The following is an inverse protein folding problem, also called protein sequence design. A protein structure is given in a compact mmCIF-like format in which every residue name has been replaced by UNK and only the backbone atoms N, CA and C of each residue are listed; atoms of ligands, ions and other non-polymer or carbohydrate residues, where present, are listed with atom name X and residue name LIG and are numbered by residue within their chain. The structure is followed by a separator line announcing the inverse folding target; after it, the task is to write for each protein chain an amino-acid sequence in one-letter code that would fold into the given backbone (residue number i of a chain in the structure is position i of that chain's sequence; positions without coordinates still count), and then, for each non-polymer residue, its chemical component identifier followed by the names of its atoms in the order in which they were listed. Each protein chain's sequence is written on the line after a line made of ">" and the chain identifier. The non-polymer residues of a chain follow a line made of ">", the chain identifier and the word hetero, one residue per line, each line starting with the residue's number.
data_IF_836196348491
#
_entry.id   IF_836196348491
#
_cell.length_a   1.000
_cell.length_b   1.000
_cell.length_c   1.000
_cell.angle_alpha   90.00
_cell.angle_beta   90.00
_cell.angle_gamma   90.00
#
_symmetry.space_group_name_H-M   'P 1'
#
loop_
_entity.id
_entity.type
_entity.pdbx_description
1 polymer ?
#
# COMPACT_ATOMS: atom_id res chain seq x y z
N UNK A 1 3.56 -6.05 -5.39
CA UNK A 1 3.06 -5.79 -4.03
C UNK A 1 2.81 -7.07 -3.86
N UNK A 2 3.15 -8.43 -2.37
CA UNK A 2 2.81 -9.07 -2.03
C UNK A 2 2.27 -8.86 -0.73
N UNK A 3 1.48 -9.81 0.34
CA UNK A 3 0.93 -10.08 1.16
C UNK A 3 1.32 -10.16 2.14
N UNK A 4 1.57 -10.18 3.62
CA UNK A 4 2.31 -10.58 4.42
C UNK A 4 1.83 -12.06 4.54
N UNK A 5 2.68 -12.97 5.23
CA UNK A 5 1.87 -14.12 5.84
C UNK A 5 0.81 -13.68 6.93
N UNK A 6 1.20 -12.84 8.09
CA UNK A 6 -0.05 -12.42 8.94
C UNK A 6 -1.51 -12.53 8.28
N UNK A 7 -1.14 -11.24 6.91
CA UNK A 7 -2.10 -10.86 6.62
C UNK A 7 -2.75 -11.65 6.16
N UNK A 8 -2.47 -13.04 5.43
CA UNK A 8 -3.03 -13.93 4.29
C UNK A 8 -3.67 -14.73 5.58
N UNK A 9 -3.01 -14.92 6.74
CA UNK A 9 -3.79 -15.72 7.82
C UNK A 9 -5.05 -14.71 8.30
N UNK A 10 -5.03 -13.54 8.60
CA UNK A 10 -6.06 -12.66 9.32
C UNK A 10 -7.76 -12.94 8.16
N UNK A 11 -7.27 -12.63 6.74
CA UNK A 11 -7.99 -13.03 5.76
C UNK A 11 -8.34 -14.40 6.01
N UNK A 12 -7.85 -15.48 5.91
CA UNK A 12 -8.65 -17.07 6.55
C UNK A 12 -9.25 -17.38 7.42
N UNK A 13 -8.51 -16.20 8.48
CA UNK A 13 -9.71 -16.40 9.82
C UNK A 13 -10.69 -15.22 10.23
N UNK A 14 -10.78 -14.73 8.77
CA UNK A 14 -12.51 -13.34 9.18
C UNK A 14 -13.56 -14.55 7.98
N UNK A 15 -12.49 -15.18 6.98
CA UNK A 15 -13.57 -16.12 6.85
C UNK A 15 -14.12 -17.36 6.95
N UNK A 16 -13.00 -18.07 7.69
CA UNK A 16 -13.91 -19.04 8.57
C UNK A 16 -14.66 -18.63 9.62
N UNK A 17 -14.69 -17.35 10.05
CA UNK A 17 -15.12 -17.46 11.48
C UNK A 17 -16.29 -17.04 10.59
N UNK A 18 -17.25 -16.34 9.81
CA UNK A 18 -18.26 -15.85 8.46
C UNK A 18 -18.94 -17.13 8.44
N UNK A 19 -18.05 -18.59 8.17
CA UNK A 19 -18.77 -19.59 7.66
C UNK A 19 -19.07 -20.47 9.08
N UNK A 20 -18.16 -20.04 10.41
CA UNK A 20 -18.79 -21.02 11.15
C UNK A 20 -20.35 -19.79 11.63
N UNK A 21 -20.51 -18.88 11.93
CA UNK A 21 -21.38 -18.10 12.37
C UNK A 21 -22.60 -18.56 11.32
N UNK A 22 -22.33 -18.31 10.22
CA UNK A 22 -23.61 -18.91 9.25
C UNK A 22 -23.65 -20.41 9.54
N UNK A 23 -23.05 -21.25 9.71
CA UNK A 23 -23.36 -22.55 10.18
C UNK A 23 -24.13 -22.68 11.57
N UNK A 24 -23.76 -21.72 12.43
CA UNK A 24 -24.63 -21.80 13.56
C UNK A 24 -25.82 -21.18 13.75
N UNK A 25 -26.14 -19.95 12.57
CA UNK A 25 -27.02 -19.80 12.16
C UNK A 25 -28.42 -20.67 11.67
N UNK A 26 -27.67 -21.17 10.77
CA UNK A 26 -28.31 -22.24 10.02
C UNK A 26 -28.66 -23.77 10.55
N UNK A 27 -28.02 -24.29 11.38
CA UNK A 27 -28.96 -25.40 12.71
C UNK A 27 -29.25 -24.60 13.14
N UNK A 28 -29.55 -23.50 14.18
CA UNK A 28 -30.26 -22.83 15.06
C UNK A 28 -31.90 -22.81 14.40
N UNK A 29 -31.35 -22.11 12.86
CA UNK A 29 -32.82 -21.91 11.78
C UNK A 29 -33.51 -23.44 11.45
N UNK A 30 -33.00 -24.24 11.17
CA UNK A 30 -33.15 -25.38 10.80
C UNK A 30 -33.90 -26.42 12.36
N UNK A 31 -33.81 -25.93 13.45
CA UNK A 31 -34.17 -26.14 14.82
C UNK A 31 -35.14 -26.07 14.87
N UNK A 32 -35.36 -24.45 14.72
CA UNK A 32 -36.84 -23.44 14.25
C UNK A 32 -37.71 -23.78 13.45
N UNK A 33 -37.67 -24.20 12.64
CA UNK A 33 -37.97 -24.23 11.02
C UNK A 33 -37.92 -26.18 10.50
N UNK A 34 -38.21 -27.65 10.62
CA UNK A 34 -37.74 -28.53 10.29
C UNK A 34 -37.49 -28.53 8.82
N UNK A 35 -38.99 -27.85 8.55
CA UNK A 35 -38.84 -27.96 7.28
C UNK A 35 -37.67 -27.08 5.80
N UNK A 36 -36.99 -26.48 6.80
CA UNK A 36 -35.78 -25.62 6.09
C UNK A 36 -34.45 -26.49 5.59
N UNK A 37 -34.62 -27.87 6.54
CA UNK A 37 -33.76 -28.67 6.55
C UNK A 37 -33.84 -30.20 5.09
N UNK A 38 -35.30 -30.12 5.45
CA UNK A 38 -35.74 -30.92 4.36
C UNK A 38 -35.53 -30.61 2.64
N UNK A 39 -35.77 -29.13 3.25
CA UNK A 39 -35.49 -28.47 1.53
C UNK A 39 -33.88 -28.42 1.24
N UNK A 40 -33.47 -27.94 2.34
CA UNK A 40 -31.61 -28.37 1.76
C UNK A 40 -31.06 -29.66 1.50
N UNK A 41 -31.87 -30.41 1.92
CA UNK A 41 -31.31 -32.08 1.82
C UNK A 41 -32.24 -32.20 0.47
N UNK A 42 -33.32 -31.96 -0.36
CA UNK A 42 -34.31 -31.87 -1.29
C UNK A 42 -33.08 -31.44 -2.26
N UNK A 43 -33.21 -30.30 -2.66
CA UNK A 43 -31.56 -29.66 -3.15
C UNK A 43 -30.41 -29.89 -3.48
N UNK A 44 -30.05 -30.81 -2.46
CA UNK A 44 -28.80 -31.16 -2.68
C UNK A 44 -28.31 -32.71 -3.32
N UNK A 45 -29.98 -33.19 -3.24
CA UNK A 45 -30.04 -34.63 -4.31
C UNK A 45 -30.51 -33.75 -5.58
N UNK A 46 -31.30 -33.32 -5.54
CA UNK A 46 -31.71 -31.92 -6.86
C UNK A 46 -30.48 -31.39 -7.62
N UNK A 47 -29.32 -31.25 -6.52
CA UNK A 47 -28.08 -30.94 -7.57
C UNK A 47 -26.88 -31.98 -8.13
N UNK A 48 -27.02 -32.72 -7.23
CA UNK A 48 -26.54 -34.06 -7.92
C UNK A 48 -26.91 -34.71 -9.06
N UNK A 49 -28.93 -34.84 -9.46
CA UNK A 49 -29.46 -35.44 -9.94
C UNK A 49 -29.28 -34.59 -11.45
N UNK A 50 -29.07 -32.89 -10.95
CA UNK A 50 -29.20 -31.97 -12.69
C UNK A 50 -27.59 -32.07 -13.20
N UNK A 51 -26.35 -32.59 -12.20
CA UNK A 51 -25.19 -32.66 -12.40
C UNK A 51 -25.05 -34.04 -13.14
N UNK A 52 -25.70 -35.34 -12.89
CA UNK A 52 -25.96 -36.54 -13.78
C UNK A 52 -26.63 -36.48 -15.19
N UNK A 53 -27.31 -35.44 -15.16
CA UNK A 53 -28.32 -35.17 -16.22
C UNK A 53 -27.70 -34.23 -17.32
N UNK A 54 -26.83 -33.21 -16.93
CA UNK A 54 -25.99 -32.79 -17.66
C UNK A 54 -25.19 -33.35 -18.70
N UNK A 55 -24.41 -34.58 -17.84
CA UNK A 55 -23.28 -35.09 -18.16
C UNK A 55 -23.83 -36.21 -18.77
N UNK A 56 -25.46 -36.36 -19.14
CA UNK A 56 -25.41 -37.51 -19.97
C UNK A 56 -26.30 -36.57 -21.05
N UNK A 57 -26.22 -35.73 -20.93
CA UNK A 57 -26.57 -34.52 -22.58
C UNK A 57 -27.89 -34.61 -22.49
N UNK A 58 -28.88 -34.50 -21.15
CA UNK A 58 -30.12 -34.90 -21.11
C UNK A 58 -30.54 -33.48 -20.84
N UNK A 59 -31.90 -32.95 -21.09
CA UNK A 59 -32.77 -31.66 -20.19
C UNK A 59 -32.47 -31.80 -19.19
N UNK A 60 -32.24 -30.69 -18.31
CA UNK A 60 -32.14 -30.92 -16.61
C UNK A 60 -33.74 -29.32 -16.74
N UNK A 61 -34.49 -29.42 -17.50
CA UNK A 61 -35.22 -27.98 -17.12
C UNK A 61 -36.47 -28.02 -15.87
N UNK A 62 -36.83 -29.27 -15.99
CA UNK A 62 -37.87 -29.59 -14.94
C UNK A 62 -37.14 -29.56 -13.61
N UNK A 63 -35.69 -30.04 -13.47
CA UNK A 63 -34.97 -30.29 -12.12
C UNK A 63 -34.34 -28.80 -12.01
N UNK A 64 -34.23 -27.73 -12.72
CA UNK A 64 -33.97 -26.92 -12.22
C UNK A 64 -35.25 -26.17 -11.67
N UNK A 65 -36.42 -25.95 -12.51
CA UNK A 65 -37.68 -25.31 -11.75
C UNK A 65 -37.96 -26.01 -10.38
N UNK A 66 -37.90 -27.48 -10.49
CA UNK A 66 -38.16 -27.74 -9.03
C UNK A 66 -37.12 -27.03 -7.57
N UNK A 67 -36.06 -26.20 -7.98
CA UNK A 67 -34.85 -26.18 -7.13
C UNK A 67 -35.36 -24.73 -6.82
N UNK A 68 -35.73 -24.08 -8.11
CA UNK A 68 -36.35 -22.37 -8.11
C UNK A 68 -37.58 -22.42 -7.35
N UNK A 69 -38.75 -23.69 -7.11
CA UNK A 69 -39.39 -23.58 -6.00
C UNK A 69 -39.69 -23.71 -4.73
N UNK A 70 -38.32 -24.52 -4.92
CA UNK A 70 -37.57 -24.73 -3.10
C UNK A 70 -37.06 -23.60 -2.85
N UNK A 71 -36.64 -22.89 -3.19
CA UNK A 71 -35.72 -21.68 -3.39
C UNK A 71 -36.94 -20.77 -3.03
N UNK A 72 -38.11 -20.14 -3.37
CA UNK A 72 -39.16 -19.71 -3.00
C UNK A 72 -39.55 -19.88 -1.68
N UNK A 73 -39.73 -21.52 -1.59
CA UNK A 73 -40.14 -22.09 -0.36
C UNK A 73 -39.69 -21.37 0.90
N UNK A 74 -38.32 -21.78 0.81
CA UNK A 74 -36.97 -21.11 2.13
C UNK A 74 -37.29 -19.75 2.08
N UNK A 75 -37.04 -18.66 0.84
CA UNK A 75 -37.25 -17.60 1.33
C UNK A 75 -38.62 -17.21 2.01
N UNK A 76 -40.02 -17.59 1.68
CA UNK A 76 -41.30 -17.53 1.96
C UNK A 76 -41.33 -17.92 3.77
N UNK A 77 -40.41 -18.86 4.13
CA UNK A 77 -40.44 -19.63 5.44
C UNK A 77 -39.44 -18.46 6.27
N UNK A 78 -38.44 -18.08 5.82
CA UNK A 78 -37.40 -17.24 6.19
C UNK A 78 -38.31 -15.64 6.82
N UNK A 79 -39.13 -15.49 5.58
CA UNK A 79 -39.65 -14.57 5.83
C UNK A 79 -40.87 -14.48 6.95
N UNK A 80 -41.55 -15.05 6.44
CA UNK A 80 -42.54 -15.63 7.73
C UNK A 80 -42.04 -15.34 9.19
N UNK A 81 -40.84 -16.01 9.22
CA UNK A 81 -40.04 -16.06 10.79
C UNK A 81 -39.31 -15.42 11.45
N UNK A 82 -39.44 -13.67 10.13
CA UNK A 82 -39.14 -12.79 10.59
C UNK A 82 -37.44 -12.80 10.52
N UNK A 83 -37.10 -13.48 9.95
CA UNK A 83 -35.60 -13.50 9.63
C UNK A 83 -35.38 -13.04 8.26
N UNK A 84 -33.88 -12.06 8.26
CA UNK A 84 -33.56 -11.86 6.86
C UNK A 84 -33.38 -13.17 5.59
N UNK A 85 -33.26 -13.09 4.36
CA UNK A 85 -32.97 -13.75 3.20
C UNK A 85 -31.72 -14.20 3.61
N UNK A 86 -30.85 -13.64 3.56
CA UNK A 86 -29.62 -14.28 3.81
C UNK A 86 -29.03 -14.76 5.23
N UNK A 87 -30.15 -15.07 5.85
CA UNK A 87 -29.85 -15.52 7.52
C UNK A 87 -28.79 -16.83 7.83
N UNK A 88 -29.11 -17.24 6.88
CA UNK A 88 -28.36 -18.57 6.51
C UNK A 88 -26.93 -18.61 5.65
N UNK A 89 -26.94 -17.67 4.92
CA UNK A 89 -25.32 -17.20 4.48
C UNK A 89 -24.14 -16.78 4.86
N UNK A 90 -23.21 -17.26 4.66
CA UNK A 90 -21.61 -15.98 5.78
C UNK A 90 -21.51 -14.65 4.64
N UNK A 91 -21.55 -13.86 6.25
CA UNK A 91 -21.53 -12.14 6.22
C UNK A 91 -19.89 -12.28 6.07
N UNK A 92 -19.40 -12.03 4.92
CA UNK A 92 -18.15 -11.71 4.40
C UNK A 92 -18.02 -10.31 4.59
N UNK A 93 -17.07 -10.03 5.20
CA UNK A 93 -15.97 -8.30 5.02
C UNK A 93 -15.84 -7.88 3.98
N UNK A 94 -15.65 -8.40 2.81
CA UNK A 94 -15.40 -8.07 1.47
C UNK A 94 -16.42 -9.10 0.85
N UNK A 95 -17.63 -8.23 -0.18
CA UNK A 95 -18.25 -9.50 -0.97
C UNK A 95 -17.73 -9.52 -1.84
N UNK A 96 -16.80 -8.52 -2.96
CA UNK A 96 -16.54 -9.38 -4.08
C UNK A 96 -15.14 -10.47 -3.60
N UNK A 97 -14.50 -10.60 -3.19
CA UNK A 97 -13.48 -11.88 -2.85
C UNK A 97 -13.98 -12.77 -1.64
N UNK A 98 -15.08 -12.48 -1.23
CA UNK A 98 -15.63 -13.33 0.26
C UNK A 98 -14.51 -13.44 1.24
N UNK A 99 -13.77 -12.58 1.55
CA UNK A 99 -12.14 -12.72 2.21
C UNK A 99 -11.53 -13.73 1.79
N UNK A 100 -11.35 -13.76 1.01
CA UNK A 100 -10.12 -14.86 0.35
C UNK A 100 -8.95 -13.60 -0.34
N UNK A 101 -9.18 -12.20 0.13
CA UNK A 101 -8.23 -11.65 -1.07
C UNK A 101 -7.76 -11.62 -1.86
N UNK A 102 -8.45 -12.05 -2.81
CA UNK A 102 -8.48 -12.88 -4.15
C UNK A 102 -9.70 -12.39 -5.22
N UNK A 103 -9.33 -11.93 -6.52
CA UNK A 103 -10.89 -12.48 -7.40
C UNK A 103 -9.87 -12.64 -8.62
N UNK A 104 -11.13 -13.52 -9.08
CA UNK A 104 -11.15 -14.05 -10.96
C UNK A 104 -10.43 -15.43 -10.77
N UNK A 105 -11.09 -16.05 -11.86
CA UNK A 105 -11.28 -17.69 -12.10
C UNK A 105 -9.97 -18.15 -12.49
N UNK A 106 -9.75 -17.61 -13.56
CA UNK A 106 -8.63 -18.64 -14.33
C UNK A 106 -7.04 -17.90 -13.89
N UNK A 107 -6.89 -16.34 -13.51
CA UNK A 107 -5.70 -15.91 -12.92
C UNK A 107 -6.58 -15.24 -11.63
N UNK A 108 -5.91 -15.35 -10.16
CA UNK A 108 -6.43 -14.87 -9.46
C UNK A 108 -5.31 -14.05 -9.16
N UNK A 109 -6.24 -12.78 -9.25
CA UNK A 109 -5.34 -10.98 -8.78
C UNK A 109 -5.67 -10.49 -7.62
N UNK A 110 -5.25 -10.22 -6.47
CA UNK A 110 -5.46 -9.29 -5.84
C UNK A 110 -6.45 -8.12 -5.47
N UNK A 111 -7.39 -8.83 -4.73
CA UNK A 111 -8.87 -7.93 -4.46
C UNK A 111 -8.63 -6.65 -4.01
N UNK A 112 -9.11 -5.39 -4.55
CA UNK A 112 -9.02 -4.10 -3.87
C UNK A 112 -8.72 -4.04 -2.10
N UNK A 113 -9.58 -4.76 -2.06
CA UNK A 113 -9.06 -5.13 -0.19
C UNK A 113 -8.44 -5.40 0.29
N UNK A 114 -7.56 -6.55 -0.64
CA UNK A 114 -6.22 -7.05 0.31
C UNK A 114 -5.27 -6.08 -0.34
N UNK A 115 -5.62 -5.24 -1.56
CA UNK A 115 -4.71 -4.11 -1.78
C UNK A 115 -4.01 -2.79 -0.87
N UNK A 116 -5.34 -2.71 -0.43
CA UNK A 116 -5.58 -1.14 0.36
C UNK A 116 -5.02 -2.33 1.63
N UNK A 117 -4.98 -3.22 2.83
CA UNK A 117 -4.38 -3.50 3.70
C UNK A 117 -2.93 -3.77 3.39
N UNK A 118 -2.66 -4.07 2.38
CA UNK A 118 -1.10 -4.19 2.00
C UNK A 118 -0.56 -2.52 2.09
N UNK A 119 -1.22 -1.89 1.49
CA UNK A 119 -0.79 -0.56 2.03
C UNK A 119 -0.83 0.36 2.59
N UNK A 120 -1.88 0.12 3.73
CA UNK A 120 -2.06 0.61 5.05
C UNK A 120 -0.73 -0.29 5.97
N UNK A 121 -0.29 -1.48 5.60
CA UNK A 121 0.80 -1.67 6.42
C UNK A 121 2.00 -1.15 5.98
N UNK A 122 2.36 -0.87 4.65
CA UNK A 122 3.27 -0.32 4.14
C UNK A 122 3.70 1.14 4.56
N UNK A 123 2.46 2.11 4.67
CA UNK A 123 2.20 3.06 5.07
C UNK A 123 2.95 3.29 7.08
N UNK A 124 2.32 2.07 7.59
CA UNK A 124 2.28 1.90 9.03
C UNK A 124 4.01 1.80 9.42
N UNK A 125 4.74 0.80 8.42
CA UNK A 125 5.95 0.40 8.53
C UNK A 125 7.23 1.55 7.92
N UNK A 126 6.65 1.96 7.03
CA UNK A 126 7.47 2.58 6.17
C UNK A 126 7.39 4.82 6.63
N UNK A 127 6.71 5.15 7.44
CA UNK A 127 6.25 5.83 7.74
C UNK A 127 5.34 7.86 6.89
N UNK A 128 4.81 6.56 5.84
CA UNK A 128 4.38 7.61 4.95
C UNK A 128 3.12 7.83 5.54
N UNK A 129 2.85 8.65 5.05
CA UNK A 129 1.92 9.50 5.73
C UNK A 129 0.64 9.71 4.84
N UNK A 130 -0.42 8.68 4.66
CA UNK A 130 -1.64 8.78 3.82
C UNK A 130 -2.19 10.54 3.62
N UNK A 131 -2.26 10.94 4.53
CA UNK A 131 -2.96 12.52 4.31
C UNK A 131 -1.97 13.42 3.52
N UNK A 132 -0.57 13.49 3.35
CA UNK A 132 0.25 13.58 2.35
C UNK A 132 0.32 13.61 0.94
N UNK A 133 -0.82 13.58 0.63
CA UNK A 133 -0.78 13.18 -1.08
C UNK A 133 -0.68 14.66 -1.98
N UNK A 134 -0.41 14.57 -3.57
CA UNK A 134 -0.61 15.63 -4.19
C UNK A 134 -2.06 16.53 -4.12
N UNK A 135 -3.05 15.65 -3.92
CA UNK A 135 -4.28 15.79 -3.91
C UNK A 135 -4.62 16.97 -3.04
N UNK A 136 -4.08 16.29 -1.94
CA UNK A 136 -4.56 17.29 -0.52
C UNK A 136 -3.61 18.75 -0.51
N UNK A 137 -2.43 18.68 -1.33
CA UNK A 137 -1.52 19.88 -1.50
C UNK A 137 -2.17 21.45 -1.52
N UNK A 138 -1.97 21.75 -0.03
CA UNK A 138 -2.46 23.18 -0.19
C UNK A 138 -1.49 24.01 -0.84
N UNK A 139 -2.19 24.71 -1.50
CA UNK A 139 -1.53 26.53 -2.38
C UNK A 139 -1.70 27.48 -1.51
N UNK A 140 -2.50 27.51 -0.96
CA UNK A 140 -3.70 28.84 -0.04
C UNK A 140 -2.49 29.02 1.23
N UNK A 141 -1.57 27.97 1.85
CA UNK A 141 -0.94 28.69 2.93
C UNK A 141 0.33 29.67 2.68
N UNK A 142 0.49 29.88 1.44
CA UNK A 142 2.18 30.48 1.25
C UNK A 142 1.70 32.22 1.55
N UNK A 143 2.84 32.48 1.89
CA UNK A 143 2.71 34.06 2.26
C UNK A 143 3.14 34.62 1.60
N UNK A 144 3.68 34.07 0.03
CA UNK A 144 4.47 35.42 -0.62
C UNK A 144 3.65 34.93 -2.04
N UNK A 145 3.43 35.35 -2.97
CA UNK A 145 3.47 34.81 -4.49
C UNK A 145 4.66 34.05 -5.15
N UNK A 146 6.07 34.39 -4.88
CA UNK A 146 6.84 33.73 -5.01
C UNK A 146 7.46 32.64 -3.93
N UNK A 147 7.31 32.20 -3.02
CA UNK A 147 7.25 31.02 -2.14
C UNK A 147 6.00 30.12 -3.00
N UNK A 148 4.70 30.72 -3.49
CA UNK A 148 3.90 30.23 -3.46
C UNK A 148 4.18 29.33 -5.59
N UNK A 149 4.92 30.08 -6.30
CA UNK A 149 5.12 29.67 -7.55
C UNK A 149 6.09 28.37 -7.46
N UNK A 150 7.43 28.70 -6.32
CA UNK A 150 8.27 28.01 -6.43
C UNK A 150 7.26 26.67 -5.74
N UNK A 151 6.86 26.74 -4.47
CA UNK A 151 6.42 25.27 -4.42
C UNK A 151 5.80 24.63 -5.70
N UNK A 152 4.24 25.46 -6.00
CA UNK A 152 3.66 24.76 -7.24
C UNK A 152 4.37 23.94 -8.20
N UNK A 153 5.62 25.05 -8.58
CA UNK A 153 6.81 24.15 -9.75
C UNK A 153 7.38 22.75 -9.09
N UNK A 154 7.44 23.03 -8.33
CA UNK A 154 8.44 21.70 -7.28
C UNK A 154 6.98 20.80 -7.10
N UNK A 155 5.68 21.32 -6.75
CA UNK A 155 5.05 19.64 -6.85
C UNK A 155 4.52 19.19 -8.28
N UNK A 156 4.45 20.02 -8.97
CA UNK A 156 4.41 20.00 -10.75
C UNK A 156 5.48 18.85 -11.25
N UNK A 157 6.90 19.07 -10.84
CA UNK A 157 8.19 18.33 -11.17
C UNK A 157 8.15 17.14 -10.19
N UNK A 158 7.41 17.00 -8.74
CA UNK A 158 7.26 15.56 -8.38
C UNK A 158 6.49 15.03 -8.53
N UNK A 159 5.05 15.41 -8.78
CA UNK A 159 4.08 14.72 -9.72
C UNK A 159 4.32 14.46 -10.75
N UNK A 160 4.95 15.05 -11.44
CA UNK A 160 5.12 14.41 -12.80
C UNK A 160 6.32 13.25 -12.94
N UNK A 161 7.33 13.26 -12.16
CA UNK A 161 7.96 12.21 -11.76
C UNK A 161 7.64 11.07 -11.37
N UNK A 162 6.61 11.02 -10.05
CA UNK A 162 5.91 10.29 -9.66
C UNK A 162 4.99 9.53 -10.81
N UNK A 163 4.21 9.94 -11.86
CA UNK A 163 3.83 9.31 -12.81
C UNK A 163 4.45 8.56 -13.80
N UNK A 164 5.86 9.15 -14.20
CA UNK A 164 6.75 8.74 -14.80
C UNK A 164 7.17 7.22 -14.36
N UNK A 165 7.62 7.22 -13.23
CA UNK A 165 8.07 6.31 -12.34
C UNK A 165 7.62 4.55 -13.39
N UNK A 166 8.18 3.62 -13.52
CA UNK A 166 9.83 3.60 -12.84
C UNK A 166 10.60 4.04 -14.08
N UNK A 167 10.38 4.55 -14.95
CA UNK A 167 10.96 5.02 -16.72
C UNK A 167 11.03 6.87 -16.20
N UNK A 168 11.90 7.28 -14.71
CA UNK A 168 11.88 8.70 -14.80
C UNK A 168 13.36 8.81 -15.43
N UNK A 169 13.62 10.01 -15.65
CA UNK A 169 15.23 10.66 -16.44
C UNK A 169 14.86 12.23 -15.78
N UNK A 170 16.04 12.82 -14.79
CA UNK A 170 16.48 11.36 -14.04
C UNK A 170 15.94 10.62 -12.73
N UNK A 171 16.91 9.42 -12.25
CA UNK A 171 16.23 8.56 -11.34
C UNK A 171 16.26 9.27 -9.94
N UNK A 172 17.11 10.27 -9.90
CA UNK A 172 16.93 10.85 -8.17
C UNK A 172 16.32 12.14 -8.36
N UNK A 173 15.70 12.46 -7.33
CA UNK A 173 15.49 13.74 -6.69
C UNK A 173 16.08 14.51 -5.33
N UNK A 174 16.81 15.49 -5.45
CA UNK A 174 17.11 16.17 -4.15
C UNK A 174 16.69 17.57 -3.94
N UNK A 175 15.90 17.51 -3.04
CA UNK A 175 14.64 18.33 -2.61
C UNK A 175 15.84 19.64 -1.63
N UNK A 176 16.00 20.38 -1.76
CA UNK A 176 16.90 21.42 -0.78
C UNK A 176 15.94 22.63 -0.41
N UNK A 177 16.39 23.23 1.12
CA UNK A 177 15.53 24.63 1.12
C UNK A 177 15.22 24.56 2.97
N UNK A 178 15.04 25.78 3.59
CA UNK A 178 15.21 25.65 4.86
C UNK A 178 14.48 24.58 5.70
N UNK A 179 13.99 24.33 6.87
CA UNK A 179 12.74 23.79 7.27
C UNK A 179 11.40 24.27 6.92
N UNK A 180 10.51 23.58 7.10
CA UNK A 180 8.96 24.01 7.09
C UNK A 180 8.54 24.38 5.59
N UNK A 181 9.44 23.88 4.84
CA UNK A 181 8.95 24.53 3.50
C UNK A 181 8.35 23.43 2.30
N UNK A 182 8.05 22.02 2.98
CA UNK A 182 7.04 20.95 2.67
C UNK A 182 8.09 19.93 1.63
N UNK A 183 9.78 20.03 1.64
CA UNK A 183 10.39 18.85 1.17
C UNK A 183 10.12 17.57 1.85
N UNK A 184 9.24 16.99 3.01
CA UNK A 184 9.13 15.72 3.36
C UNK A 184 7.62 15.53 2.57
N UNK A 185 6.69 16.52 2.86
CA UNK A 185 5.28 16.35 2.18
C UNK A 185 5.18 16.17 0.72
N UNK A 186 6.41 16.72 -0.10
CA UNK A 186 6.44 16.30 -1.27
C UNK A 186 7.36 14.55 -1.70
N UNK A 187 8.38 14.09 -0.63
CA UNK A 187 8.81 13.03 -0.68
C UNK A 187 7.94 11.54 -0.20
N UNK A 188 6.89 12.41 0.36
CA UNK A 188 5.94 11.46 0.85
C UNK A 188 4.89 11.37 -0.20
N UNK A 189 4.07 12.49 -0.77
CA UNK A 189 3.19 12.45 -2.09
C UNK A 189 3.68 11.72 -3.20
N UNK A 190 5.44 11.46 -3.58
CA UNK A 190 5.72 10.81 -4.43
C UNK A 190 5.88 9.04 -3.69
N UNK A 191 6.31 8.91 -3.00
CA UNK A 191 5.91 7.66 -1.94
C UNK A 191 4.19 6.97 -2.31
N UNK A 192 3.61 7.77 -1.71
CA UNK A 192 1.95 7.17 -1.80
C UNK A 192 1.71 7.37 -3.34
N UNK A 193 1.72 8.00 -4.55
CA UNK A 193 1.85 7.44 -5.86
C UNK A 193 2.52 6.66 -6.67
N UNK A 194 3.74 6.40 -6.21
CA UNK A 194 4.59 5.23 -6.54
C UNK A 194 3.80 3.79 -5.94
N UNK A 195 3.94 4.01 -4.80
CA UNK A 195 3.43 2.95 -3.81
C UNK A 195 2.00 2.42 -4.36
N UNK A 196 0.85 3.32 -4.40
CA UNK A 196 -0.52 3.09 -4.46
C UNK A 196 -0.26 2.19 -6.26
N UNK A 197 1.03 2.30 -7.00
CA UNK A 197 0.81 1.94 -8.43
C UNK A 197 1.66 0.49 -7.94
N UNK A 198 2.01 -0.17 -7.13
CA UNK A 198 1.92 -1.38 -6.55
C UNK A 198 3.97 -1.34 -6.89
N UNK A 199 4.43 -0.61 -6.63
CA UNK A 199 6.32 -0.54 -6.66
C UNK A 199 6.47 -0.65 -4.92
N UNK A 200 7.77 -0.95 -4.76
CA UNK A 200 8.28 -1.20 -3.32
C UNK A 200 9.21 0.15 -3.17
N UNK A 201 8.55 0.50 -1.92
CA UNK A 201 9.06 1.85 -1.68
C UNK A 201 9.46 2.24 -0.03
N UNK A 202 10.52 2.46 0.07
CA UNK A 202 11.31 2.42 1.35
C UNK A 202 11.75 3.55 1.91
N UNK A 203 11.38 4.40 2.82
CA UNK A 203 11.37 5.65 3.18
C UNK A 203 11.52 5.51 4.75
N UNK A 204 13.11 6.46 5.26
CA UNK A 204 13.65 6.62 6.44
C UNK A 204 14.36 8.00 6.42
N UNK A 205 13.98 8.56 7.69
CA UNK A 205 15.17 9.91 7.68
C UNK A 205 16.63 8.73 7.41
N UNK A 206 17.32 9.71 7.26
CA UNK A 206 18.88 9.57 7.19
C UNK A 206 19.44 9.19 8.93
N UNK A 207 18.82 9.69 9.48
CA UNK A 207 19.93 9.42 10.68
C UNK A 207 18.86 8.25 11.56
N UNK A 208 17.76 7.66 11.26
CA UNK A 208 17.39 6.16 11.64
C UNK A 208 17.96 5.12 10.47
N UNK A 209 18.05 5.51 9.19
CA UNK A 209 18.70 4.87 8.19
C UNK A 209 20.43 4.52 8.66
N UNK A 210 21.15 5.21 9.03
CA UNK A 210 22.41 4.93 9.71
C UNK A 210 22.63 4.60 11.28
N UNK A 211 21.04 5.03 11.51
CA UNK A 211 21.40 3.82 12.91
C UNK A 211 20.65 2.48 12.81
N UNK A 212 20.46 2.02 11.89
CA UNK A 212 19.77 0.58 11.53
C UNK A 212 20.92 -0.26 11.05
N UNK A 213 21.61 0.90 9.99
CA UNK A 213 23.46 -0.04 9.86
C UNK A 213 24.08 -0.10 11.07
N UNK A 214 24.24 0.64 11.81
CA UNK A 214 25.33 0.46 12.90
C UNK A 214 24.38 -0.48 14.21
N UNK A 215 23.25 -0.53 13.72
CA UNK A 215 22.34 -1.54 14.79
C UNK A 215 22.79 -2.87 14.17
N UNK A 216 22.67 -2.67 12.91
CA UNK A 216 23.27 -4.61 12.46
C UNK A 216 25.06 -4.48 12.54
N UNK A 217 26.01 -3.24 12.16
CA UNK A 217 27.18 -3.98 12.82
C UNK A 217 27.48 -4.37 14.26
N UNK A 218 26.60 -3.83 14.74
CA UNK A 218 26.81 -4.35 16.63
C UNK A 218 25.95 -5.49 16.69
N UNK A 219 25.26 -6.09 15.61
CA UNK A 219 24.81 -7.44 16.00
C UNK A 219 23.42 -7.62 16.45
N UNK A 220 22.44 -5.99 16.37
CA UNK A 220 21.34 -5.77 17.26
C UNK A 220 20.31 -5.67 16.01
N UNK A 221 20.45 -6.03 15.00
CA UNK A 221 19.44 -6.11 13.64
C UNK A 221 19.90 -6.45 12.96
N UNK A 222 19.38 -6.84 11.92
CA UNK A 222 19.68 -6.83 9.97
C UNK A 222 19.84 -5.36 9.23
N UNK A 223 21.07 -5.62 8.54
CA UNK A 223 21.33 -4.74 7.76
C UNK A 223 20.05 -4.11 6.53
N UNK A 224 19.74 -2.79 6.39
CA UNK A 224 18.85 -2.51 5.28
C UNK A 224 19.28 -2.64 4.37
N UNK A 225 18.19 -3.57 3.72
CA UNK A 225 18.19 -3.48 2.17
C UNK A 225 18.13 -2.50 1.68
N UNK A 226 19.12 -2.17 0.93
CA UNK A 226 19.04 -1.05 -0.11
C UNK A 226 19.04 -1.16 -1.68
N UNK A 227 18.66 -2.46 -2.11
CA UNK A 227 19.02 -2.84 -3.27
C UNK A 227 17.72 -3.33 -3.51
N UNK A 228 16.31 -3.99 -2.53
CA UNK A 228 15.45 -4.75 -3.18
C UNK A 228 14.24 -3.34 -3.14
N UNK A 229 13.65 -2.09 -2.49
CA UNK A 229 13.27 -1.62 -2.88
C UNK A 229 13.44 -0.79 -4.22
N UNK A 230 11.98 -0.64 -4.66
CA UNK A 230 11.84 0.07 -6.51
C UNK A 230 12.47 1.55 -6.05
N UNK A 231 11.82 2.29 -5.34
CA UNK A 231 12.11 3.88 -4.36
C UNK A 231 12.69 3.73 -3.36
N UNK A 232 13.63 4.25 -2.69
CA UNK A 232 14.29 5.10 -1.34
C UNK A 232 14.38 6.41 -1.70
N UNK A 233 13.70 6.63 -0.25
CA UNK A 233 13.14 8.18 -0.17
C UNK A 233 14.44 8.41 1.42
N UNK A 234 15.54 9.26 1.51
CA UNK A 234 15.92 9.26 2.54
C UNK A 234 15.95 10.57 2.87
N UNK A 235 14.98 10.66 4.10
CA UNK A 235 14.86 12.26 4.33
C UNK A 235 15.34 12.89 5.14
N UNK A 236 15.29 14.19 5.40
CA UNK A 236 16.38 14.94 6.51
C UNK A 236 17.94 14.71 6.54
N UNK A 237 18.70 14.75 5.02
CA UNK A 237 20.11 14.52 5.31
C UNK A 237 21.13 15.35 5.94
N UNK A 238 21.83 14.92 6.47
CA UNK A 238 22.27 16.35 7.76
C UNK A 238 21.96 16.05 8.83
N UNK A 239 21.34 15.10 9.53
CA UNK A 239 20.79 15.28 11.00
C UNK A 239 21.75 13.96 11.41
N UNK A 240 21.93 12.95 10.58
CA UNK A 240 22.42 11.63 11.63
C UNK A 240 23.73 12.06 12.05
N UNK A 241 23.98 11.11 12.69
CA UNK A 241 25.42 11.33 13.61
C UNK A 241 26.31 10.98 12.72
N UNK A 242 27.44 11.76 12.46
CA UNK A 242 28.67 11.97 11.87
C UNK A 242 29.99 10.98 12.75
N UNK A 243 29.39 9.52 13.00
CA UNK A 243 30.71 8.91 13.30
C UNK A 243 31.32 8.03 12.68
N UNK A 244 32.80 8.73 12.42
CA UNK A 244 34.10 8.70 11.96
C UNK A 244 33.78 8.66 10.53
N UNK A 245 34.76 7.73 9.79
CA UNK A 245 34.48 7.58 7.98
C UNK A 245 33.32 6.85 8.23
N UNK A 246 32.74 5.68 8.92
CA UNK A 246 31.24 4.75 8.56
C UNK A 246 30.10 5.81 7.83
N UNK A 247 29.62 6.85 8.23
CA UNK A 247 28.35 7.43 8.01
C UNK A 247 28.64 7.86 6.10
N UNK A 248 29.87 8.21 6.05
CA UNK A 248 30.28 8.93 4.76
C UNK A 248 30.57 7.69 3.74
N UNK A 249 30.82 6.43 3.98
CA UNK A 249 30.99 5.35 3.44
C UNK A 249 30.20 5.27 2.87
N UNK A 250 29.04 4.74 4.33
CA UNK A 250 27.59 4.44 4.09
C UNK A 250 26.48 4.75 3.19
N UNK A 251 26.61 6.42 3.34
CA UNK A 251 25.54 7.15 2.67
C UNK A 251 26.25 6.74 0.91
N UNK A 252 27.18 6.92 0.58
CA UNK A 252 28.32 6.77 -0.45
C UNK A 252 27.67 5.52 -0.88
N UNK A 253 28.01 4.49 -0.41
CA UNK A 253 27.81 3.05 -0.87
C UNK A 253 26.27 2.67 -1.28
N UNK A 254 25.14 3.79 -0.24
CA UNK A 254 23.76 3.71 -0.84
C UNK A 254 23.55 4.17 -2.43
N UNK A 255 24.34 5.72 -2.41
CA UNK A 255 23.95 6.45 -3.39
C UNK A 255 24.54 5.43 -4.62
N UNK A 256 25.50 5.05 -4.89
CA UNK A 256 26.51 4.43 -5.58
C UNK A 256 25.81 3.34 -5.99
N UNK A 257 25.65 2.57 -5.59
CA UNK A 257 25.26 0.70 -5.80
C UNK A 257 23.91 1.16 -6.17
N UNK A 258 23.09 2.24 -5.80
CA UNK A 258 21.55 2.40 -6.05
C UNK A 258 21.92 2.52 -7.63
N UNK A 259 22.35 3.81 -7.90
CA UNK A 259 22.73 4.52 -9.41
C UNK A 259 23.71 3.43 -10.03
N UNK A 260 23.89 2.73 -9.47
CA UNK A 260 24.97 1.22 -10.82
C UNK A 260 23.72 0.74 -11.29
N UNK A 261 22.99 0.24 -10.09
CA UNK A 261 21.81 -0.68 -10.19
C UNK A 261 20.42 -0.02 -10.75
N UNK A 262 20.86 1.38 -11.67
CA UNK A 262 19.22 2.00 -12.00
C UNK A 262 18.07 2.21 -11.38
N UNK A 263 18.47 2.37 -9.97
CA UNK A 263 17.11 1.91 -9.11
C UNK A 263 16.99 3.58 -8.18
N UNK A 264 15.94 4.75 -8.64
CA UNK A 264 15.53 5.47 -7.70
C UNK A 264 15.73 5.77 -6.59
N UNK A 265 16.49 6.84 -6.39
CA UNK A 265 16.34 7.41 -4.50
C UNK A 265 16.34 9.22 -4.75
N UNK A 266 15.34 9.72 -3.51
CA UNK A 266 15.06 10.59 -3.35
C UNK A 266 15.93 10.54 -2.18
N UNK A 267 16.17 12.43 -2.12
CA UNK A 267 16.87 12.75 -0.81
C UNK A 267 16.54 14.25 -0.54
N UNK A 268 16.02 14.29 0.53
CA UNK A 268 15.60 16.00 1.22
C UNK A 268 16.83 16.43 1.93
N UNK A 269 17.19 17.79 2.01
CA UNK A 269 18.13 18.30 3.12
C UNK A 269 17.71 19.79 3.06
N UNK A 270 18.48 20.43 4.60
CA UNK A 270 18.04 21.89 5.31
C UNK A 270 19.41 21.88 5.07
N UNK A 271 20.35 21.41 4.44
CA UNK A 271 22.14 21.82 4.19
C UNK A 271 21.66 22.60 2.88
N UNK A 272 23.46 23.63 3.21
CA UNK A 272 23.42 23.96 1.56
C UNK A 272 23.98 22.95 0.48
N UNK A 273 24.36 23.26 -0.70
CA UNK A 273 25.25 22.59 -1.27
C UNK A 273 26.72 22.27 -0.84
N UNK A 274 27.14 23.97 -0.28
CA UNK A 274 28.38 23.83 0.68
C UNK A 274 29.00 22.97 1.45
N UNK A 275 27.84 22.93 2.33
CA UNK A 275 27.78 21.72 3.64
C UNK A 275 27.82 20.46 3.31
N UNK A 276 26.80 20.55 2.59
CA UNK A 276 26.72 18.47 2.12
C UNK A 276 28.31 18.38 1.44
N UNK A 277 29.07 19.35 0.67
CA UNK A 277 30.48 19.09 -0.08
C UNK A 277 31.16 19.01 0.95
N UNK A 278 30.86 19.68 2.58
CA UNK A 278 32.49 19.53 3.34
C UNK A 278 31.66 18.72 4.51
N UNK A 279 30.78 18.01 4.63
CA UNK A 279 30.12 16.91 5.59
C UNK A 279 30.48 15.55 4.79
N UNK A 280 30.33 15.30 3.63
CA UNK A 280 30.16 14.33 2.63
C UNK A 280 31.20 13.82 2.25
N UNK A 281 32.19 14.89 1.47
CA UNK A 281 33.15 15.16 0.81
C UNK A 281 33.00 15.17 -0.80
N UNK A 282 33.66 15.07 -1.31
CA UNK A 282 33.80 14.95 -3.36
C UNK A 282 32.92 14.46 -3.65
N UNK A 283 33.43 12.86 -3.34
CA UNK A 283 32.69 11.84 -4.02
C UNK A 283 31.29 11.22 -4.00
N UNK A 284 30.73 11.85 -2.72
CA UNK A 284 29.28 11.78 -2.61
C UNK A 284 28.60 13.05 -3.40
N UNK A 285 29.54 14.21 -2.82
CA UNK A 285 28.48 15.10 -3.32
C UNK A 285 28.57 15.09 -4.90
N UNK A 286 29.73 14.98 -5.90
CA UNK A 286 29.73 15.29 -7.36
C UNK A 286 28.41 14.16 -7.67
N UNK A 287 28.28 12.70 -7.33
CA UNK A 287 27.30 11.80 -7.06
C UNK A 287 25.72 12.30 -6.79
N UNK A 288 25.27 12.94 -6.06
CA UNK A 288 24.69 13.44 -5.29
C UNK A 288 23.57 14.19 -6.02
N UNK A 289 24.60 15.29 -6.86
CA UNK A 289 24.44 16.60 -7.14
C UNK A 289 24.51 16.11 -9.25
N UNK A 290 25.13 14.99 -9.63
CA UNK A 290 25.41 14.92 -10.72
C UNK A 290 23.67 15.12 -12.27
N UNK A 291 23.89 15.87 -12.90
CA UNK A 291 22.64 16.40 -13.42
C UNK A 291 21.98 15.31 -14.43
N UNK A 292 22.63 14.34 -14.61
CA UNK A 292 21.97 12.82 -15.88
C UNK A 292 21.30 12.10 -14.59
N UNK A 293 22.03 12.11 -12.89
CA UNK A 293 21.41 10.96 -12.11
C UNK A 293 19.97 11.71 -11.36
N UNK A 294 20.04 13.18 -10.72
CA UNK A 294 19.39 13.57 -9.90
C UNK A 294 18.98 15.24 -10.17
N UNK A 295 17.69 15.09 -9.88
CA UNK A 295 16.93 16.70 -10.37
C UNK A 295 17.34 17.47 -9.20
N UNK A 296 18.17 18.34 -8.85
CA UNK A 296 18.00 19.11 -7.49
C UNK A 296 16.62 20.27 -7.69
N UNK A 297 15.91 20.22 -6.86
CA UNK A 297 14.56 21.50 -6.86
C UNK A 297 15.39 22.33 -5.33
N UNK A 298 15.26 23.04 -5.44
CA UNK A 298 15.49 24.55 -4.45
C UNK A 298 14.13 24.90 -3.66
N UNK A 299 13.47 24.70 -2.46
CA UNK A 299 12.51 25.23 -1.85
C UNK A 299 13.13 26.71 -1.40
N UNK A 300 12.48 27.65 -1.42
CA UNK A 300 13.01 29.14 -0.74
C UNK A 300 11.05 29.71 -0.43
N UNK A 301 11.95 30.67 1.58
CA UNK A 301 10.42 31.08 1.71
C UNK A 301 10.60 30.98 3.01
N UNK A 302 9.65 31.18 3.91
CA UNK A 302 9.23 31.23 5.50
C UNK A 302 8.78 29.78 5.68
N UNK A 303 9.42 29.76 6.96
CA UNK A 303 8.48 28.01 7.64
C UNK A 303 7.19 27.95 7.70
N UNK A 304 6.05 27.77 6.87
CA UNK A 304 4.75 27.23 6.81
C UNK A 304 4.55 26.85 7.97
N UNK A 305 5.14 26.08 8.95
CA UNK A 305 4.64 25.31 10.11
C UNK A 305 4.07 26.14 11.23
N UNK A 306 4.81 27.35 11.21
CA UNK A 306 4.46 28.34 12.06
C UNK A 306 3.09 29.09 11.89
N UNK A 307 2.13 29.05 10.05
CA UNK A 307 1.31 29.41 9.57
C UNK A 307 0.22 28.40 9.39
N UNK A 308 0.53 27.28 10.00
CA UNK A 308 -0.59 25.78 10.30
C UNK A 308 -1.22 26.07 11.49
N UNK A 309 -2.21 26.88 11.76
CA UNK A 309 -2.69 27.16 12.88
C UNK A 309 -4.49 25.91 12.85
#
# INVERSE_FOLDING_TARGET
>A
MKPTPELIYEYRMSRERAEREAGERREAAFTAIPRLREIADQRRRLAFDTGLTIMRGEDSSELRNKVEQLDKEELNLLLSAGLPPDHMLPHYRCKACNDTGYVGDTVKKLCPCMKARILEEMYATSGIDPQQSFAMFRSDIYPCDRQKRIALKARELCEGYARAFPKCDPMGILLMGGTGLGKSYLLNAIALEVSSRGYDVYKASAYNLINAFMDSIRGRGESPDILGPDLMIIDDLGTEPMINSVTRETLFSILNERQSARKATLWATNRSLDDILASYGDRFFSRLVAPRETMVLRLEGDDLRLRLK
#
